data_IF_948310857869
#
_entry.id   IF_948310857869
#
_cell.length_a   1.000
_cell.length_b   1.000
_cell.length_c   1.000
_cell.angle_alpha   90.00
_cell.angle_beta   90.00
_cell.angle_gamma   90.00
#
_symmetry.space_group_name_H-M   'P 1'
#
loop_
_entity.id
_entity.type
_entity.pdbx_description
1 polymer ?
#
# COMPACT_ATOMS: atom_id res chain seq x y z
N UNK A 1 -1.41 13.31 -2.02
CA UNK A 1 -0.59 14.46 -1.85
C UNK A 1 -0.79 15.32 -0.43
N UNK A 2 -1.20 15.39 0.31
CA UNK A 2 -1.40 16.69 1.35
C UNK A 2 -1.42 16.11 2.65
N UNK A 3 -1.65 16.67 3.50
CA UNK A 3 -1.73 16.30 5.22
C UNK A 3 -2.14 17.37 5.48
N UNK A 4 -2.65 17.39 7.03
CA UNK A 4 -4.10 18.16 7.51
C UNK A 4 -3.19 18.18 8.78
N UNK A 5 -3.25 19.12 9.45
CA UNK A 5 -2.71 20.19 10.70
C UNK A 5 -3.35 21.03 11.22
N UNK A 6 -3.77 20.83 12.56
CA UNK A 6 -4.21 21.72 13.20
C UNK A 6 -3.24 22.16 14.70
N UNK A 7 -3.13 23.53 13.97
CA UNK A 7 -2.01 24.20 15.38
C UNK A 7 -2.29 25.49 15.99
N UNK A 8 -1.59 25.89 16.91
CA UNK A 8 -1.75 27.54 17.68
C UNK A 8 -0.88 27.94 16.73
N UNK A 9 -0.60 29.00 16.21
CA UNK A 9 0.21 29.90 15.71
C UNK A 9 0.66 30.80 16.50
N UNK A 10 1.69 30.84 17.45
CA UNK A 10 2.20 31.81 18.38
C UNK A 10 3.23 33.10 17.51
N UNK A 11 2.38 34.49 17.65
CA UNK A 11 3.84 35.15 16.81
C UNK A 11 3.68 36.26 18.23
N UNK A 12 5.02 36.66 18.16
CA UNK A 12 5.96 37.90 19.24
C UNK A 12 6.39 38.73 18.53
N UNK A 13 6.27 40.03 18.59
CA UNK A 13 6.72 41.39 18.51
C UNK A 13 6.51 42.49 19.03
N UNK A 14 7.64 43.13 19.23
CA UNK A 14 7.54 44.51 19.80
C UNK A 14 7.28 45.74 19.34
N UNK A 15 6.53 46.67 19.46
CA UNK A 15 6.00 47.74 19.06
C UNK A 15 6.32 48.82 19.44
N UNK A 16 7.26 49.79 19.20
CA UNK A 16 7.87 50.71 20.04
C UNK A 16 6.55 52.05 19.90
N UNK A 17 5.71 52.20 18.80
CA UNK A 17 4.82 53.45 19.17
C UNK A 17 3.83 52.91 19.97
N UNK A 18 3.59 52.19 20.67
CA UNK A 18 2.58 51.53 21.65
C UNK A 18 2.79 52.49 22.77
N UNK A 19 1.82 53.06 23.40
CA UNK A 19 2.16 53.76 24.70
C UNK A 19 1.35 53.83 25.32
N UNK A 20 1.67 53.12 26.67
CA UNK A 20 1.30 52.11 28.07
C UNK A 20 0.85 53.07 28.90
N UNK A 21 -0.20 53.08 29.88
CA UNK A 21 -0.71 53.75 30.47
C UNK A 21 0.23 53.55 32.21
N UNK A 22 0.81 54.76 32.85
CA UNK A 22 2.09 54.73 33.56
C UNK A 22 1.54 53.59 34.45
N UNK A 23 -0.13 53.45 35.11
CA UNK A 23 -0.78 52.74 36.17
C UNK A 23 -0.79 51.65 36.11
N UNK A 24 0.08 50.60 34.69
CA UNK A 24 -0.29 49.32 34.77
C UNK A 24 0.43 48.68 35.73
N UNK A 25 -0.86 48.20 36.52
CA UNK A 25 0.02 46.88 37.68
C UNK A 25 0.50 45.65 37.59
N UNK A 26 -0.47 44.74 36.01
CA UNK A 26 -0.23 43.82 36.17
C UNK A 26 0.88 43.45 34.94
N UNK A 27 1.65 42.30 34.78
CA UNK A 27 3.07 42.11 33.64
C UNK A 27 2.05 42.29 32.60
N UNK A 28 0.85 41.50 32.04
CA UNK A 28 0.20 41.18 30.61
C UNK A 28 -1.31 42.27 30.95
N UNK A 29 -1.83 42.26 29.59
CA UNK A 29 -3.38 43.46 29.31
C UNK A 29 -3.22 41.81 28.40
N UNK A 30 -4.61 41.44 28.29
CA UNK A 30 -5.37 41.15 27.20
C UNK A 30 -6.13 41.82 26.59
N UNK A 31 -6.09 41.91 25.05
CA UNK A 31 -6.42 42.59 24.54
C UNK A 31 -7.47 42.20 23.32
N UNK A 32 -8.66 42.81 23.44
CA UNK A 32 -9.87 42.43 22.48
C UNK A 32 -9.36 42.09 21.08
N UNK A 33 -10.17 41.63 20.04
CA UNK A 33 -9.07 40.60 18.54
C UNK A 33 -9.37 41.64 18.17
N UNK A 34 -10.27 42.92 18.18
CA UNK A 34 -10.73 43.96 16.96
C UNK A 34 -9.70 45.24 16.94
N UNK A 35 -8.91 44.65 18.25
CA UNK A 35 -7.48 45.91 17.94
C UNK A 35 -6.72 45.51 16.95
N UNK A 36 -6.85 44.57 16.53
CA UNK A 36 -6.18 43.79 15.39
C UNK A 36 -5.81 44.66 13.60
N UNK A 37 -7.39 45.21 14.00
CA UNK A 37 -7.63 46.33 12.69
C UNK A 37 -6.80 47.61 12.83
N UNK A 38 -6.51 47.87 14.60
CA UNK A 38 -5.62 48.96 14.13
C UNK A 38 -4.65 49.23 14.80
N UNK A 39 -3.76 47.66 14.81
CA UNK A 39 -2.99 47.27 15.40
C UNK A 39 -2.14 46.86 13.78
N UNK A 40 -0.52 47.36 13.84
CA UNK A 40 0.50 46.66 12.51
C UNK A 40 0.35 45.04 13.03
N UNK A 41 0.22 44.27 12.39
CA UNK A 41 0.65 42.78 12.71
C UNK A 41 1.82 42.38 11.04
N UNK A 42 2.41 41.40 11.60
CA UNK A 42 3.55 40.71 10.48
C UNK A 42 2.51 39.93 9.79
N UNK A 43 3.25 40.11 8.34
CA UNK A 43 2.53 39.27 7.14
C UNK A 43 2.85 37.96 7.04
N UNK A 44 2.29 37.12 7.61
CA UNK A 44 2.79 35.40 8.12
C UNK A 44 1.97 34.92 6.66
N UNK A 45 2.57 33.68 5.75
CA UNK A 45 1.37 33.07 5.43
C UNK A 45 2.41 31.69 5.02
N UNK A 46 1.18 30.90 4.97
CA UNK A 46 1.97 29.32 4.39
C UNK A 46 1.66 28.96 3.62
N UNK A 47 3.56 29.00 3.06
CA UNK A 47 3.40 28.28 1.44
C UNK A 47 3.21 27.53 0.58
N UNK A 48 3.14 26.43 0.88
CA UNK A 48 3.02 25.03 0.86
C UNK A 48 1.37 24.99 1.47
N UNK A 49 0.41 25.45 2.02
CA UNK A 49 -0.76 25.69 2.11
C UNK A 49 -1.55 25.62 1.06
N UNK A 50 -2.59 24.61 1.02
CA UNK A 50 -3.28 24.72 -0.43
C UNK A 50 -5.10 25.54 0.88
N UNK A 51 -4.89 25.31 1.63
CA UNK A 51 -6.00 26.04 2.54
C UNK A 51 -5.78 26.23 3.38
N UNK A 52 -6.32 27.44 4.07
CA UNK A 52 -5.96 27.63 5.42
C UNK A 52 -7.29 28.35 6.19
N UNK A 53 -8.26 27.12 7.36
CA UNK A 53 -8.77 27.96 7.63
C UNK A 53 -8.72 28.35 9.26
N UNK A 54 -9.07 29.54 9.82
CA UNK A 54 -9.19 30.28 10.89
C UNK A 54 -10.88 29.61 11.79
N UNK A 55 -10.49 29.51 12.69
CA UNK A 55 -12.04 29.29 13.82
C UNK A 55 -12.38 30.03 14.54
N UNK A 56 -13.38 29.96 13.73
CA UNK A 56 -14.77 31.22 14.95
C UNK A 56 -15.22 30.65 15.11
N UNK A 57 -15.35 30.28 16.64
CA UNK A 57 -16.26 29.25 17.42
C UNK A 57 -17.06 30.48 18.29
N UNK A 58 -18.10 30.19 19.19
CA UNK A 58 -18.85 31.71 19.77
C UNK A 58 -18.01 32.54 20.31
N UNK A 59 -16.73 32.23 20.23
CA UNK A 59 -16.02 33.04 20.64
C UNK A 59 -14.37 33.13 19.73
N UNK A 60 -14.58 34.36 18.70
CA UNK A 60 -13.26 33.71 17.86
C UNK A 60 -11.80 33.47 19.03
N UNK A 61 -11.25 32.34 18.29
CA UNK A 61 -9.97 31.58 19.11
C UNK A 61 -8.85 32.66 19.12
N UNK A 62 -8.63 33.30 19.00
CA UNK A 62 -7.90 35.07 18.78
C UNK A 62 -7.66 35.47 20.20
N UNK A 63 -6.41 35.54 21.16
CA UNK A 63 -6.26 36.40 22.13
C UNK A 63 -4.93 37.56 21.22
N UNK A 64 -4.85 38.26 21.81
CA UNK A 64 -3.74 39.59 21.62
C UNK A 64 -3.38 40.07 22.91
N UNK A 65 -1.95 39.56 23.56
CA UNK A 65 -1.37 39.96 24.81
C UNK A 65 -0.66 40.94 24.76
N UNK A 66 -0.46 41.74 25.14
CA UNK A 66 0.35 42.83 25.27
C UNK A 66 1.20 42.97 26.67
N UNK A 67 2.23 42.94 26.77
CA UNK A 67 3.33 43.13 27.42
C UNK A 67 3.57 45.01 27.95
N UNK A 68 4.07 44.84 29.67
CA UNK A 68 4.65 45.92 30.13
C UNK A 68 5.47 46.75 29.15
N UNK A 69 6.48 45.36 28.47
CA UNK A 69 7.87 45.79 27.65
C UNK A 69 7.52 46.55 26.18
N UNK A 70 6.29 46.73 25.80
CA UNK A 70 5.47 47.04 24.83
C UNK A 70 5.32 45.75 23.52
N UNK A 71 6.08 44.28 24.00
CA UNK A 71 5.74 43.43 23.34
C UNK A 71 4.59 42.92 22.84
N UNK A 72 3.91 42.69 21.63
CA UNK A 72 2.52 41.90 21.76
C UNK A 72 3.26 40.21 21.47
N UNK A 73 2.22 39.73 22.14
CA UNK A 73 2.19 37.95 21.73
C UNK A 73 0.45 37.81 20.96
N UNK A 74 0.50 37.34 19.82
CA UNK A 74 -0.87 37.28 19.06
C UNK A 74 -0.60 35.54 18.99
N UNK A 75 -2.13 34.80 19.34
CA UNK A 75 -2.12 33.42 19.34
C UNK A 75 -3.55 33.31 18.55
N UNK A 76 -3.09 32.50 17.38
CA UNK A 76 -4.42 32.18 16.64
C UNK A 76 -4.43 30.36 17.09
N UNK A 77 -5.31 29.99 16.50
CA UNK A 77 -5.98 28.43 16.30
C UNK A 77 -6.14 28.25 14.59
N UNK A 78 -5.73 27.95 13.92
CA UNK A 78 -5.51 27.38 12.28
C UNK A 78 -5.44 26.15 12.17
N UNK A 79 -6.66 25.42 10.99
CA UNK A 79 -6.70 24.24 10.83
C UNK A 79 -5.96 24.55 9.00
N UNK A 80 -4.91 23.51 8.79
CA UNK A 80 -3.82 23.89 7.94
C UNK A 80 -4.25 22.63 6.73
N UNK A 81 -4.35 22.77 5.40
CA UNK A 81 -4.25 21.59 4.55
C UNK A 81 -2.78 21.73 3.73
N UNK A 82 -1.78 21.11 3.62
CA UNK A 82 -0.84 21.48 3.52
C UNK A 82 -0.30 20.21 2.52
N UNK A 83 0.13 20.87 1.10
CA UNK A 83 0.69 19.98 0.40
C UNK A 83 2.28 19.66 0.58
N UNK A 84 2.41 17.96 0.81
CA UNK A 84 3.52 16.90 1.04
C UNK A 84 3.92 16.18 0.13
N UNK A 85 5.13 16.40 -1.04
CA UNK A 85 5.59 15.77 -1.82
C UNK A 85 6.17 13.98 -1.73
N UNK A 86 5.26 13.61 -0.60
CA UNK A 86 5.78 12.04 -0.46
C UNK A 86 6.33 11.18 -1.68
N UNK A 87 7.23 10.59 -0.95
CA UNK A 87 7.75 9.58 -1.54
C UNK A 87 7.59 7.84 -1.53
N UNK A 88 7.26 7.03 -2.57
CA UNK A 88 5.95 6.09 -2.22
C UNK A 88 7.25 4.58 -2.91
N UNK A 89 8.48 5.12 -3.22
CA UNK A 89 9.58 3.79 -3.44
C UNK A 89 9.64 3.03 -2.88
N UNK A 90 9.76 2.97 -1.33
CA UNK A 90 9.84 2.00 -0.30
C UNK A 90 8.44 1.64 0.62
N UNK A 91 7.03 2.08 0.15
CA UNK A 91 5.84 1.45 0.48
C UNK A 91 5.32 0.33 0.76
N UNK A 92 5.45 -0.57 1.73
CA UNK A 92 4.53 0.80 3.42
C UNK A 92 5.77 0.70 3.92
N UNK A 93 7.02 0.24 3.76
CA UNK A 93 7.80 0.77 4.75
C UNK A 93 8.86 2.04 4.87
N UNK A 94 7.78 2.92 4.16
CA UNK A 94 8.29 4.45 4.09
C UNK A 94 8.18 5.42 4.97
N UNK A 95 9.27 6.34 4.90
CA UNK A 95 9.18 7.17 6.17
C UNK A 95 9.12 8.47 5.02
N UNK A 96 7.99 9.12 5.35
CA UNK A 96 7.66 10.60 4.95
C UNK A 96 8.08 12.17 5.54
N UNK A 97 8.87 12.57 4.60
CA UNK A 97 9.13 13.90 5.20
C UNK A 97 8.27 15.30 4.68
N UNK A 98 7.92 15.43 5.72
CA UNK A 98 6.89 16.87 5.18
C UNK A 98 6.94 17.78 6.07
N UNK A 99 6.82 18.95 5.27
CA UNK A 99 7.18 20.57 5.95
C UNK A 99 5.86 21.26 5.57
N UNK A 100 6.00 22.03 6.92
CA UNK A 100 5.16 23.60 7.21
C UNK A 100 6.03 24.43 7.10
N UNK A 101 5.79 25.57 5.64
CA UNK A 101 6.87 26.40 5.65
C UNK A 101 5.88 27.77 5.58
N UNK A 102 6.46 28.72 6.36
CA UNK A 102 5.88 29.95 7.08
C UNK A 102 6.76 31.09 6.22
N UNK A 103 6.28 31.87 5.90
CA UNK A 103 6.92 32.96 5.16
C UNK A 103 6.32 34.22 5.21
N UNK A 104 7.17 35.59 4.99
CA UNK A 104 6.66 36.39 4.71
C UNK A 104 5.72 37.32 3.36
N UNK A 105 4.59 37.52 3.36
CA UNK A 105 3.97 37.85 1.79
C UNK A 105 4.79 38.64 1.43
N UNK A 106 4.95 40.23 1.59
CA UNK A 106 5.57 41.94 1.36
C UNK A 106 6.36 41.85 2.35
N UNK A 107 6.91 41.30 2.76
CA UNK A 107 8.16 42.35 3.54
C UNK A 107 9.28 41.56 3.13
N UNK A 108 10.80 42.21 2.95
CA UNK A 108 11.90 41.33 2.53
C UNK A 108 12.75 41.28 3.83
N UNK A 109 13.86 40.67 4.08
CA UNK A 109 14.09 40.39 4.99
C UNK A 109 15.14 41.63 5.80
N UNK A 110 15.12 42.53 4.74
CA UNK A 110 15.09 43.87 5.64
C UNK A 110 14.33 44.50 6.59
N UNK A 111 13.62 44.14 6.33
CA UNK A 111 12.27 44.89 7.09
C UNK A 111 11.46 43.90 7.97
N UNK A 112 11.49 42.64 8.06
CA UNK A 112 11.10 41.96 8.67
C UNK A 112 11.72 40.46 8.42
N UNK A 113 11.91 39.72 9.46
CA UNK A 113 12.59 38.61 9.83
C UNK A 113 11.87 37.45 10.73
N UNK A 114 11.67 36.23 10.38
CA UNK A 114 11.17 35.36 11.51
C UNK A 114 12.37 34.71 12.12
N UNK A 115 11.98 34.49 13.24
CA UNK A 115 12.81 33.73 14.29
C UNK A 115 12.34 33.05 15.09
N UNK A 116 12.38 31.33 14.79
CA UNK A 116 12.12 30.45 16.31
C UNK A 116 12.58 30.96 17.46
N UNK A 117 11.58 30.97 18.20
CA UNK A 117 11.64 31.28 19.86
C UNK A 117 13.04 29.67 20.50
N UNK A 118 13.62 30.75 21.43
CA UNK A 118 14.78 29.70 21.50
C UNK A 118 14.66 28.91 22.23
N UNK A 119 13.67 29.45 23.36
CA UNK A 119 12.96 27.40 24.37
C UNK A 119 12.23 26.97 23.49
N UNK A 120 10.97 27.06 23.42
CA UNK A 120 10.35 26.45 22.51
C UNK A 120 9.93 26.57 21.36
N UNK A 121 10.66 26.39 19.97
CA UNK A 121 10.32 26.33 18.80
C UNK A 121 9.08 25.81 18.48
N UNK A 122 8.51 24.77 18.71
CA UNK A 122 7.67 23.91 18.33
C UNK A 122 7.53 22.76 19.32
N UNK A 123 6.20 22.98 19.83
CA UNK A 123 5.61 22.05 21.09
C UNK A 123 4.27 21.28 20.25
N UNK A 124 4.91 19.72 20.32
CA UNK A 124 3.87 18.90 19.77
C UNK A 124 2.97 18.16 21.07
N UNK A 125 1.82 17.46 20.90
CA UNK A 125 1.02 17.26 21.84
C UNK A 125 1.63 15.78 22.04
N UNK A 126 2.21 15.02 23.16
CA UNK A 126 2.99 13.88 23.35
C UNK A 126 1.96 12.91 22.88
N UNK A 127 0.64 13.00 23.85
CA UNK A 127 -0.93 11.82 23.33
C UNK A 127 -1.34 11.80 21.64
N UNK A 128 -0.59 12.53 21.17
CA UNK A 128 -1.56 12.43 19.25
C UNK A 128 -0.53 10.95 18.60
N UNK A 129 -1.74 10.13 18.61
CA UNK A 129 -1.26 9.09 18.07
C UNK A 129 -2.37 9.32 16.25
N UNK A 130 -1.53 8.58 15.44
CA UNK A 130 -2.34 8.88 14.22
C UNK A 130 -2.33 7.49 14.06
N UNK A 131 -3.67 7.15 13.20
CA UNK A 131 -3.56 5.34 13.07
C UNK A 131 -2.45 4.61 12.27
N UNK A 132 -2.46 5.30 10.98
CA UNK A 132 -1.53 5.05 10.04
C UNK A 132 0.05 5.08 10.17
N UNK A 133 0.09 6.37 10.46
CA UNK A 133 1.61 7.13 10.70
C UNK A 133 1.85 7.15 12.04
N UNK A 134 3.53 7.37 11.65
CA UNK A 134 3.94 7.78 13.78
C UNK A 134 4.41 8.95 13.25
N UNK A 135 5.07 9.95 14.29
CA UNK A 135 5.35 11.34 14.50
C UNK A 135 7.04 10.64 14.91
N UNK A 136 7.68 10.48 14.11
CA UNK A 136 9.05 9.88 14.79
C UNK A 136 10.23 11.06 15.56
N UNK A 137 10.18 12.03 14.25
CA UNK A 137 11.16 13.06 14.89
C UNK A 137 10.39 14.61 13.94
N UNK A 138 10.84 15.51 15.01
CA UNK A 138 10.75 17.21 14.24
C UNK A 138 11.52 18.06 14.08
N UNK A 139 11.99 18.45 12.99
CA UNK A 139 12.93 19.55 12.63
C UNK A 139 12.52 20.99 12.34
N UNK A 140 13.12 21.58 13.49
CA UNK A 140 12.38 23.42 12.62
C UNK A 140 13.81 23.68 11.91
N UNK A 141 13.86 24.12 11.02
CA UNK A 141 14.80 24.90 10.00
C UNK A 141 14.36 26.32 9.43
N UNK A 142 15.72 26.74 9.22
CA UNK A 142 15.23 28.28 8.35
C UNK A 142 15.20 28.50 6.95
N UNK A 143 14.27 28.35 5.93
CA UNK A 143 13.93 27.99 4.75
C UNK A 143 13.87 29.71 3.76
N UNK A 144 14.47 30.52 4.21
CA UNK A 144 14.60 32.03 3.46
C UNK A 144 15.31 31.84 2.32
N UNK A 145 14.83 32.44 1.31
CA UNK A 145 15.17 32.04 -0.15
C UNK A 145 14.78 33.85 -0.91
N UNK A 146 15.57 33.85 -1.99
CA UNK A 146 15.52 34.61 -2.92
C UNK A 146 14.79 34.50 -3.83
N UNK A 147 13.98 35.53 -4.17
CA UNK A 147 13.01 36.08 -5.17
C UNK A 147 13.54 37.07 -6.55
N UNK A 148 13.02 37.31 -7.59
CA UNK A 148 13.23 38.26 -8.41
C UNK A 148 12.96 39.72 -7.89
N UNK A 149 12.37 39.80 -6.94
CA UNK A 149 12.12 40.80 -5.98
C UNK A 149 13.08 40.94 -5.15
N UNK A 150 13.66 40.14 -4.11
CA UNK A 150 14.30 40.61 -3.18
C UNK A 150 14.00 38.93 -2.74
N UNK A 151 14.73 39.00 -1.05
CA UNK A 151 15.11 37.72 -0.20
C UNK A 151 13.68 38.39 0.88
N UNK A 152 13.05 36.78 1.24
CA UNK A 152 11.95 36.92 1.99
C UNK A 152 12.88 35.72 3.02
N UNK A 153 12.21 36.24 4.34
CA UNK A 153 12.06 34.55 5.60
C UNK A 153 10.91 34.55 5.42
N UNK A 154 11.89 32.90 5.53
CA UNK A 154 10.97 31.48 5.84
C UNK A 154 11.24 30.94 6.86
N UNK A 155 10.57 30.39 7.75
CA UNK A 155 10.67 29.35 8.41
C UNK A 155 10.19 28.16 8.25
N UNK A 156 10.63 27.04 8.50
CA UNK A 156 10.06 25.67 8.20
C UNK A 156 10.21 24.31 9.21
N UNK A 157 8.96 23.83 9.53
CA UNK A 157 9.19 22.72 10.40
C UNK A 157 9.28 21.07 9.52
N UNK A 158 9.67 20.24 9.75
CA UNK A 158 9.67 19.06 9.01
C UNK A 158 9.52 18.25 9.81
N UNK A 159 8.26 17.26 9.62
CA UNK A 159 7.67 16.54 10.35
C UNK A 159 8.34 14.86 9.35
N UNK A 160 8.66 14.08 10.49
CA UNK A 160 9.49 12.76 10.13
C UNK A 160 7.99 11.78 10.18
N UNK A 161 7.27 11.23 9.20
CA UNK A 161 6.15 10.20 9.29
C UNK A 161 6.71 8.86 8.87
N UNK A 162 6.67 7.94 9.91
CA UNK A 162 7.00 6.86 9.32
C UNK A 162 5.37 6.04 9.50
N UNK A 163 5.50 5.09 8.61
CA UNK A 163 4.52 4.30 8.00
C UNK A 163 4.05 3.03 9.16
N UNK A 164 3.06 2.95 9.74
CA UNK A 164 3.15 1.47 10.83
C UNK A 164 2.47 0.57 9.72
N UNK A 165 3.16 -0.43 10.03
CA UNK A 165 3.18 -1.56 9.12
C UNK A 165 2.09 -2.83 9.64
N UNK A 166 1.13 -3.06 10.80
CA UNK A 166 1.00 -4.11 10.87
C UNK A 166 -0.44 -4.20 9.83
N UNK A 167 -1.28 -3.28 9.71
CA UNK A 167 -1.84 -3.35 8.51
C UNK A 167 -1.67 -4.20 7.64
N UNK A 168 -0.65 -4.03 6.44
CA UNK A 168 -0.10 -4.62 5.63
C UNK A 168 -0.03 -5.80 5.48
N UNK A 169 0.81 -5.79 6.95
CA UNK A 169 1.36 -7.41 7.20
C UNK A 169 0.11 -8.50 7.02
N UNK A 170 -1.06 -8.26 7.80
CA UNK A 170 -2.29 -9.00 7.88
C UNK A 170 -3.26 -8.45 7.14
N UNK A 171 -3.21 -7.97 6.10
CA UNK A 171 -4.39 -7.61 4.80
C UNK A 171 -3.61 -8.02 3.53
N UNK A 172 -2.14 -7.63 3.67
CA UNK A 172 -1.15 -8.00 2.14
C UNK A 172 -0.26 -9.75 2.33
N UNK A 173 0.59 -8.77 3.03
CA UNK A 173 1.51 -9.89 2.98
C UNK A 173 1.33 -11.71 3.75
N UNK A 174 0.25 -11.30 4.80
CA UNK A 174 -0.14 -12.62 5.24
C UNK A 174 -1.06 -13.63 4.02
N UNK A 175 -1.65 -13.18 3.30
CA UNK A 175 -2.99 -13.70 2.95
C UNK A 175 -1.94 -13.79 1.78
N UNK A 176 -1.50 -12.70 0.85
CA UNK A 176 -0.90 -13.36 0.09
C UNK A 176 0.09 -14.24 -0.24
N UNK A 177 0.88 -14.16 1.08
CA UNK A 177 2.02 -16.00 1.55
C UNK A 177 1.14 -16.57 1.15
N UNK A 178 0.22 -17.16 1.98
CA UNK A 178 -0.75 -18.17 2.56
C UNK A 178 -1.32 -18.79 0.78
N UNK A 179 -1.70 -18.00 0.14
CA UNK A 179 -1.92 -18.29 -1.79
C UNK A 179 -0.66 -19.08 -2.62
N UNK A 180 -0.02 -18.18 -2.59
CA UNK A 180 1.18 -18.68 -2.60
C UNK A 180 1.65 -20.36 -2.33
N UNK A 181 1.37 -20.46 -1.34
CA UNK A 181 1.56 -21.68 0.06
C UNK A 181 0.54 -22.90 -1.00
N UNK A 182 -0.74 -22.20 -1.15
CA UNK A 182 -1.92 -22.64 -1.83
C UNK A 182 -1.67 -23.21 -3.20
N UNK A 183 -1.34 -22.60 -3.67
CA UNK A 183 -0.37 -23.05 -4.97
C UNK A 183 -0.13 -24.26 -5.41
N UNK A 184 1.37 -24.70 -4.36
CA UNK A 184 1.60 -25.66 -4.54
C UNK A 184 1.26 -26.64 -3.92
N UNK A 185 -0.05 -26.58 -3.40
CA UNK A 185 -0.47 -27.89 -2.77
C UNK A 185 -0.58 -28.97 -3.93
N UNK A 186 -1.12 -27.99 -4.77
CA UNK A 186 -0.84 -28.76 -6.33
C UNK A 186 0.01 -29.72 -6.64
N UNK A 187 1.66 -29.32 -6.37
CA UNK A 187 2.04 -30.55 -6.53
C UNK A 187 2.12 -32.01 -5.56
N UNK A 188 1.27 -31.77 -4.38
CA UNK A 188 1.19 -32.98 -3.90
C UNK A 188 0.07 -34.04 -4.44
N UNK A 189 -1.09 -32.81 -5.15
CA UNK A 189 -2.31 -34.00 -5.43
C UNK A 189 -1.92 -34.47 -7.45
N UNK A 190 -2.03 -35.94 -6.97
CA UNK A 190 -2.08 -36.92 -7.41
C UNK A 190 -2.02 -36.36 -9.75
N UNK A 191 -1.18 -36.23 -10.31
CA UNK A 191 -0.95 -35.99 -11.70
C UNK A 191 -2.55 -36.01 -12.46
N UNK A 192 -2.99 -37.19 -11.87
CA UNK A 192 -4.07 -37.93 -12.78
C UNK A 192 -4.97 -37.13 -12.61
N UNK A 193 -5.56 -36.04 -11.48
CA UNK A 193 -6.60 -35.10 -11.47
C UNK A 193 -6.31 -33.58 -11.40
N UNK A 194 -7.01 -33.76 -13.14
CA UNK A 194 -6.07 -32.53 -13.78
C UNK A 194 -7.42 -31.53 -13.16
N UNK A 195 -8.35 -31.27 -13.08
CA UNK A 195 -9.83 -30.28 -13.15
C UNK A 195 -8.84 -29.56 -11.45
N UNK A 196 -8.67 -30.32 -10.12
CA UNK A 196 -8.41 -30.02 -9.45
C UNK A 196 -6.88 -29.23 -9.17
N UNK A 197 -6.17 -29.77 -9.97
CA UNK A 197 -4.59 -28.52 -10.55
C UNK A 197 -4.53 -27.49 -11.08
N UNK A 198 -5.38 -27.40 -11.84
CA UNK A 198 -5.89 -26.43 -12.91
C UNK A 198 -6.63 -25.26 -12.33
N UNK A 199 -7.62 -25.45 -11.20
CA UNK A 199 -8.84 -25.01 -10.51
C UNK A 199 -7.82 -24.18 -9.43
N UNK A 200 -6.98 -24.93 -8.60
CA UNK A 200 -6.26 -24.04 -7.48
C UNK A 200 -5.39 -23.16 -7.94
N UNK A 201 -4.73 -23.12 -9.00
CA UNK A 201 -3.73 -22.50 -9.65
C UNK A 201 -4.17 -21.83 -10.26
N UNK A 202 -5.23 -21.54 -11.09
CA UNK A 202 -5.87 -20.38 -11.86
C UNK A 202 -6.50 -19.57 -10.97
N UNK A 203 -7.13 -20.23 -10.07
CA UNK A 203 -7.76 -19.61 -8.63
C UNK A 203 -6.98 -18.68 -7.75
N UNK A 204 -5.79 -18.97 -7.47
CA UNK A 204 -4.84 -18.71 -6.62
C UNK A 204 -4.48 -16.98 -7.37
N UNK A 205 -4.19 -17.42 -8.55
CA UNK A 205 -3.34 -16.48 -9.62
C UNK A 205 -4.68 -15.25 -9.85
N UNK A 206 -5.83 -15.43 -10.15
CA UNK A 206 -6.91 -14.56 -10.07
C UNK A 206 -7.28 -13.63 -8.66
N UNK A 207 -7.15 -14.94 -7.81
CA UNK A 207 -6.93 -14.18 -6.16
C UNK A 207 -5.99 -13.28 -5.64
N UNK A 208 -4.79 -13.32 -6.31
CA UNK A 208 -3.43 -12.39 -5.98
C UNK A 208 -3.59 -11.03 -6.76
N UNK A 209 -4.42 -11.73 -8.18
CA UNK A 209 -4.69 -10.35 -9.05
C UNK A 209 -5.57 -9.37 -8.80
N UNK A 210 -6.30 -9.61 -7.65
CA UNK A 210 -7.50 -9.18 -7.12
C UNK A 210 -7.29 -8.32 -5.77
N UNK A 211 -6.46 -8.75 -5.41
CA UNK A 211 -5.94 -8.77 -3.98
C UNK A 211 -4.68 -6.92 -4.35
N UNK A 212 -4.11 -7.60 -5.61
CA UNK A 212 -2.55 -6.28 -6.49
C UNK A 212 -3.96 -5.33 -6.11
N UNK A 213 -4.97 -5.16 -7.36
CA UNK A 213 -5.59 -4.35 -7.60
C UNK A 213 -6.50 -3.44 -6.15
N UNK A 214 -6.66 -4.44 -5.42
CA UNK A 214 -7.21 -3.52 -3.65
C UNK A 214 -6.32 -2.96 -3.17
N UNK A 215 -4.87 -3.42 -2.96
CA UNK A 215 -3.81 -2.35 -2.82
C UNK A 215 -3.53 -1.16 -3.33
N UNK A 216 -3.68 -1.39 -4.61
CA UNK A 216 -3.32 -0.08 -5.50
C UNK A 216 -4.56 1.08 -5.74
N UNK A 217 -5.68 0.10 -5.23
CA UNK A 217 -7.11 1.69 -4.91
C UNK A 217 -6.75 2.32 -3.96
N UNK A 218 -5.81 1.87 -2.59
CA UNK A 218 -5.45 2.75 -1.52
C UNK A 218 -4.36 4.18 -1.06
N UNK A 219 -3.81 3.95 -2.71
CA UNK A 219 -2.51 4.64 -3.01
C UNK A 219 -2.89 5.47 -4.86
N UNK A 220 -2.32 7.05 -4.60
CA UNK A 220 -2.41 7.12 -5.68
C UNK A 220 -1.79 6.49 -6.72
N UNK A 221 -1.82 6.68 -8.04
CA UNK A 221 -1.35 6.71 -8.79
C UNK A 221 0.11 7.13 -9.29
N UNK A 222 0.95 5.80 -8.91
CA UNK A 222 2.51 6.58 -9.40
C UNK A 222 2.64 5.85 -10.38
N UNK A 223 3.77 6.26 -11.30
CA UNK A 223 4.50 5.39 -12.17
C UNK A 223 5.60 4.82 -11.89
N UNK A 224 6.18 4.99 -10.92
CA UNK A 224 7.46 4.29 -10.28
C UNK A 224 7.01 2.71 -9.45
N UNK A 225 7.99 1.61 -9.78
CA UNK A 225 7.83 0.53 -9.02
C UNK A 225 8.03 0.85 -7.61
N UNK A 226 6.97 0.19 -6.60
CA UNK A 226 6.83 0.30 -5.31
C UNK A 226 7.44 -0.93 -4.94
N UNK A 227 8.14 -1.30 -3.27
CA UNK A 227 8.21 -2.08 -3.11
C UNK A 227 7.42 -3.27 -2.45
N UNK A 228 5.99 -2.90 -2.61
CA UNK A 228 4.67 -3.84 -2.31
C UNK A 228 4.72 -4.68 -4.04
N UNK A 229 5.28 -3.49 -4.98
CA UNK A 229 4.54 -3.90 -6.00
C UNK A 229 5.37 -5.25 -6.66
N UNK A 230 6.56 -5.26 -6.11
CA UNK A 230 7.73 -6.25 -6.26
C UNK A 230 7.90 -7.26 -4.90
N UNK A 231 6.72 -7.14 -4.27
CA UNK A 231 6.45 -8.36 -3.39
C UNK A 231 5.26 -9.10 -4.47
N UNK A 232 4.15 -8.15 -4.53
CA UNK A 232 2.79 -9.08 -5.43
C UNK A 232 3.65 -9.40 -6.58
N UNK A 233 3.72 -8.77 -7.68
CA UNK A 233 4.97 -9.69 -8.67
C UNK A 233 5.47 -10.72 -8.28
N UNK A 234 6.19 -10.34 -7.44
CA UNK A 234 7.58 -11.99 -7.16
C UNK A 234 6.02 -13.00 -6.73
N UNK A 235 5.29 -13.05 -5.80
CA UNK A 235 3.68 -14.05 -5.42
C UNK A 235 3.36 -14.20 -6.65
N UNK A 236 3.02 -13.39 -7.71
CA UNK A 236 1.97 -13.79 -8.82
C UNK A 236 3.25 -14.77 -9.95
N UNK A 237 4.11 -14.12 -9.85
CA UNK A 237 5.33 -15.10 -10.70
C UNK A 237 5.59 -16.44 -9.96
N UNK A 238 5.35 -16.55 -8.71
CA UNK A 238 5.52 -18.31 -8.19
C UNK A 238 4.07 -19.25 -8.50
N UNK A 239 3.08 -18.52 -8.36
CA UNK A 239 2.16 -18.81 -8.77
C UNK A 239 1.75 -19.22 -9.79
N UNK A 240 2.48 -18.47 -11.09
CA UNK A 240 2.68 -18.49 -12.40
C UNK A 240 3.39 -19.56 -12.71
N UNK A 241 4.38 -19.87 -12.37
CA UNK A 241 5.36 -20.91 -12.15
C UNK A 241 4.97 -22.34 -11.85
N UNK A 242 4.07 -22.25 -10.71
CA UNK A 242 3.25 -23.91 -10.08
C UNK A 242 2.15 -23.75 -11.45
N UNK A 243 1.29 -22.97 -12.00
CA UNK A 243 0.62 -23.45 -12.98
C UNK A 243 1.57 -23.95 -14.35
N UNK A 244 2.77 -23.37 -14.71
CA UNK A 244 3.08 -23.71 -15.71
C UNK A 244 3.88 -25.27 -15.57
N UNK A 245 4.38 -25.79 -14.23
CA UNK A 245 4.96 -26.40 -13.41
C UNK A 245 3.49 -27.71 -14.19
N UNK A 246 2.65 -27.77 -13.59
CA UNK A 246 1.35 -28.19 -13.84
C UNK A 246 1.35 -28.83 -15.63
N UNK A 247 0.95 -27.68 -16.45
CA UNK A 247 1.29 -27.73 -17.78
C UNK A 247 2.36 -28.77 -18.66
N UNK A 248 2.88 -28.98 -17.66
CA UNK A 248 4.82 -29.20 -18.12
C UNK A 248 4.49 -30.62 -17.44
N UNK A 249 4.04 -30.82 -16.36
CA UNK A 249 3.46 -32.54 -16.07
C UNK A 249 2.63 -33.26 -16.88
N UNK A 250 1.83 -32.24 -17.00
CA UNK A 250 0.75 -32.94 -17.75
C UNK A 250 0.73 -33.40 -19.55
N UNK A 251 1.76 -32.75 -19.90
CA UNK A 251 2.36 -33.06 -21.25
C UNK A 251 2.97 -34.18 -20.87
N UNK A 252 3.92 -34.29 -20.18
CA UNK A 252 4.63 -35.34 -19.89
C UNK A 252 3.73 -36.67 -19.93
N UNK A 253 2.78 -36.70 -19.61
CA UNK A 253 1.92 -37.47 -18.99
C UNK A 253 0.81 -37.93 -19.99
N UNK A 254 1.08 -37.61 -21.01
CA UNK A 254 -0.18 -37.78 -22.56
C UNK A 254 -0.24 -39.35 -22.57
N UNK A 255 -0.92 -39.17 -23.45
CA UNK A 255 -2.70 -40.19 -23.30
C UNK A 255 -2.62 -41.30 -22.33
N UNK A 256 -2.16 -41.17 -21.47
CA UNK A 256 -2.44 -42.04 -20.14
C UNK A 256 -4.05 -41.60 -19.68
N UNK A 257 -4.06 -40.53 -19.69
CA UNK A 257 -4.51 -39.77 -18.61
C UNK A 257 -6.09 -40.09 -19.90
N UNK A 258 -6.14 -39.49 -20.90
CA UNK A 258 -7.30 -39.67 -21.93
C UNK A 258 -7.92 -40.64 -21.86
N UNK A 259 -7.22 -42.11 -21.89
CA UNK A 259 -7.66 -43.27 -21.27
C UNK A 259 -7.96 -44.02 -20.68
N UNK A 260 -8.02 -43.54 -19.33
CA UNK A 260 -8.69 -43.35 -18.00
C UNK A 260 -10.10 -42.68 -18.32
N UNK A 261 -10.07 -41.33 -18.40
CA UNK A 261 -11.39 -40.34 -18.69
C UNK A 261 -12.40 -41.09 -19.69
N UNK A 262 -12.27 -42.04 -20.51
CA UNK A 262 -12.96 -42.43 -21.54
C UNK A 262 -13.72 -43.58 -20.80
N UNK A 263 -13.08 -44.50 -19.80
CA UNK A 263 -13.76 -45.76 -19.04
C UNK A 263 -14.93 -45.22 -18.55
N UNK A 264 -15.40 -44.00 -18.24
CA UNK A 264 -16.04 -43.91 -17.27
C UNK A 264 -17.78 -43.57 -17.78
N UNK A 265 -17.99 -43.45 -19.35
CA UNK A 265 -19.10 -42.68 -19.82
C UNK A 265 -19.67 -43.22 -21.00
N UNK A 266 -19.04 -44.29 -21.63
CA UNK A 266 -19.75 -44.49 -23.18
C UNK A 266 -20.75 -45.80 -22.97
N UNK A 267 -19.71 -47.01 -22.15
CA UNK A 267 -20.36 -48.25 -21.71
C UNK A 267 -21.37 -48.71 -20.80
N UNK A 268 -22.22 -48.01 -20.36
CA UNK A 268 -23.05 -47.65 -19.20
C UNK A 268 -24.58 -47.53 -20.15
N UNK A 269 -24.44 -46.86 -21.04
CA UNK A 269 -25.60 -46.41 -21.59
C UNK A 269 -26.46 -47.03 -22.82
N UNK A 270 -25.54 -48.05 -22.51
CA UNK A 270 -25.73 -49.17 -23.81
C UNK A 270 -26.89 -50.65 -23.13
N UNK A 271 -26.64 -50.44 -21.99
CA UNK A 271 -26.86 -51.40 -21.29
C UNK A 271 -28.67 -51.60 -20.45
N UNK A 272 -29.41 -50.70 -20.80
CA UNK A 272 -30.49 -50.21 -20.62
C UNK A 272 -32.01 -50.78 -21.32
N UNK A 273 -32.25 -51.33 -22.14
CA UNK A 273 -33.35 -51.65 -22.72
C UNK A 273 -32.91 -53.26 -23.73
N UNK A 274 -33.71 -54.19 -22.66
CA UNK A 274 -34.00 -55.73 -23.08
C UNK A 274 -35.32 -56.30 -22.35
N UNK A 275 -36.75 -55.73 -22.30
CA UNK A 275 -37.48 -56.62 -21.50
C UNK A 275 -38.02 -57.79 -22.05
N UNK A 276 -38.04 -58.50 -21.71
CA UNK A 276 -38.45 -60.04 -21.99
C UNK A 276 -39.39 -60.29 -23.13
N UNK A 277 -39.25 -60.91 -23.73
CA UNK A 277 -40.00 -62.06 -24.28
C UNK A 277 -39.62 -63.27 -25.08
N UNK A 278 -39.91 -64.27 -24.74
CA UNK A 278 -39.61 -65.94 -24.43
C UNK A 278 -39.85 -66.22 -26.18
N UNK A 279 -39.14 -67.04 -26.69
CA UNK A 279 -38.88 -68.24 -27.28
C UNK A 279 -39.12 -68.86 -28.66
N UNK A 280 -39.15 -70.27 -29.28
CA UNK A 280 -37.78 -70.18 -30.29
C UNK A 280 -37.98 -70.96 -31.67
N UNK A 281 -37.05 -70.59 -32.57
CA UNK A 281 -36.78 -71.24 -33.85
C UNK A 281 -35.85 -71.11 -34.72
N UNK A 282 -34.95 -71.51 -35.43
CA UNK A 282 -34.32 -71.73 -36.86
C UNK A 282 -33.09 -71.43 -36.76
N UNK A 283 -31.87 -72.41 -36.73
CA UNK A 283 -30.83 -73.09 -37.94
C UNK A 283 -29.81 -71.62 -38.16
N UNK A 284 -28.64 -71.93 -37.07
CA UNK A 284 -27.17 -72.06 -38.17
C UNK A 284 -26.49 -71.28 -38.73
N UNK A 285 -25.07 -70.90 -38.79
CA UNK A 285 -24.26 -69.62 -38.42
C UNK A 285 -23.85 -69.18 -39.49
N UNK A 286 -23.36 -67.49 -39.12
CA UNK A 286 -22.93 -66.92 -39.73
C UNK A 286 -21.60 -65.90 -39.60
N UNK A 287 -19.87 -66.81 -39.65
CA UNK A 287 -19.28 -66.69 -38.85
C UNK A 287 -18.76 -64.99 -39.98
N UNK A 288 -18.89 -63.86 -39.57
CA UNK A 288 -18.32 -62.77 -40.11
C UNK A 288 -16.81 -62.54 -38.84
N UNK A 289 -15.88 -62.82 -39.77
CA UNK A 289 -14.81 -62.43 -39.55
C UNK A 289 -14.67 -60.88 -39.14
N UNK A 290 -14.26 -60.30 -37.82
CA UNK A 290 -14.06 -59.14 -37.40
C UNK A 290 -12.69 -58.95 -37.69
N UNK A 291 -12.16 -58.27 -38.74
CA UNK A 291 -11.10 -58.17 -39.07
C UNK A 291 -10.80 -57.04 -37.34
N UNK A 292 -9.78 -57.13 -36.59
CA UNK A 292 -9.65 -56.89 -36.00
C UNK A 292 -8.56 -55.67 -36.22
N UNK A 293 -8.94 -54.18 -36.76
CA UNK A 293 -8.26 -53.22 -36.69
C UNK A 293 -7.33 -53.17 -35.26
N UNK A 294 -5.85 -53.20 -35.97
CA UNK A 294 -4.96 -53.06 -34.82
C UNK A 294 -4.81 -51.00 -34.61
N UNK A 295 -5.02 -51.25 -34.01
CA UNK A 295 -4.91 -49.86 -33.71
C UNK A 295 -3.23 -49.39 -33.69
N UNK A 296 -2.87 -48.38 -34.35
CA UNK A 296 -1.55 -48.10 -34.04
C UNK A 296 -0.74 -48.05 -33.01
N UNK A 297 -0.28 -48.72 -32.22
CA UNK A 297 0.52 -48.95 -30.84
C UNK A 297 1.34 -47.97 -30.83
N UNK A 298 1.36 -46.71 -30.86
CA UNK A 298 2.31 -45.62 -30.65
C UNK A 298 3.33 -46.16 -29.79
N UNK A 299 4.42 -46.19 -29.76
CA UNK A 299 5.51 -46.77 -28.50
C UNK A 299 5.28 -45.96 -27.73
N UNK A 300 4.45 -45.83 -26.38
CA UNK A 300 4.35 -44.71 -25.38
C UNK A 300 5.79 -44.65 -24.50
N UNK A 301 6.54 -43.57 -24.57
CA UNK A 301 7.73 -43.40 -23.98
C UNK A 301 7.52 -43.83 -22.77
N UNK A 302 7.70 -45.09 -21.76
CA UNK A 302 7.37 -45.46 -20.69
C UNK A 302 7.88 -44.78 -19.61
N UNK A 303 9.06 -43.66 -19.82
CA UNK A 303 9.62 -42.70 -19.00
C UNK A 303 8.79 -41.50 -18.47
N UNK A 304 7.73 -41.42 -19.40
CA UNK A 304 6.59 -39.96 -19.19
C UNK A 304 6.07 -40.15 -17.89
N UNK A 305 5.57 -40.78 -17.19
CA UNK A 305 5.08 -40.96 -15.46
C UNK A 305 6.60 -40.84 -14.92
N UNK A 306 7.48 -41.49 -15.45
CA UNK A 306 8.35 -41.10 -14.13
C UNK A 306 8.97 -39.67 -14.01
N UNK A 307 9.55 -39.27 -15.44
CA UNK A 307 9.60 -37.98 -15.25
C UNK A 307 8.79 -36.82 -14.68
N UNK A 308 7.59 -36.88 -14.96
CA UNK A 308 6.17 -36.37 -14.25
C UNK A 308 6.32 -36.13 -12.40
N UNK A 309 6.45 -37.76 -12.52
CA UNK A 309 6.45 -37.74 -10.75
C UNK A 309 7.88 -37.09 -10.37
N UNK A 310 9.03 -37.16 -11.26
CA UNK A 310 10.36 -36.71 -10.43
C UNK A 310 10.24 -35.20 -10.85
N UNK A 311 9.42 -34.35 -11.56
CA UNK A 311 9.01 -33.11 -11.40
C UNK A 311 8.56 -32.99 -10.39
N UNK A 312 7.13 -33.57 -10.15
CA UNK A 312 6.64 -33.26 -8.87
C UNK A 312 7.36 -33.10 -7.99
N UNK A 313 8.27 -34.39 -7.40
CA UNK A 313 8.85 -34.66 -6.54
C UNK A 313 10.01 -33.34 -6.16
N UNK A 314 10.45 -32.74 -7.14
CA UNK A 314 11.75 -31.37 -7.47
C UNK A 314 11.07 -30.41 -7.32
N UNK A 315 9.87 -30.42 -7.72
CA UNK A 315 8.80 -28.56 -7.55
C UNK A 315 8.93 -28.89 -5.59
N UNK A 316 8.45 -29.72 -5.03
CA UNK A 316 8.00 -29.60 -3.67
C UNK A 316 8.93 -29.31 -2.85
N UNK A 317 10.16 -29.35 -2.95
CA UNK A 317 11.41 -28.66 -2.32
C UNK A 317 11.75 -27.03 -2.93
N UNK A 318 12.04 -27.33 -4.14
CA UNK A 318 12.64 -26.07 -4.93
C UNK A 318 11.51 -24.55 -4.74
N UNK A 319 10.49 -24.63 -4.40
CA UNK A 319 9.54 -23.59 -4.84
C UNK A 319 9.47 -22.83 -3.00
N UNK A 320 8.99 -23.75 -2.30
CA UNK A 320 9.25 -23.47 -0.67
C UNK A 320 10.71 -22.88 -0.43
N UNK A 321 12.20 -23.57 -1.30
CA UNK A 321 13.16 -23.03 -0.57
C UNK A 321 13.24 -21.52 -1.48
N UNK A 322 12.57 -21.55 -2.54
CA UNK A 322 12.80 -20.13 -3.43
C UNK A 322 12.29 -19.20 -2.94
N UNK A 323 11.10 -19.79 -2.48
CA UNK A 323 10.47 -18.34 -2.10
C UNK A 323 10.74 -18.53 -0.44
N UNK A 324 11.17 -19.16 0.42
CA UNK A 324 11.72 -18.71 1.53
C UNK A 324 13.03 -17.38 1.09
N UNK A 325 14.01 -18.08 0.33
CA UNK A 325 15.28 -17.30 0.23
C UNK A 325 14.49 -15.76 -0.61
N UNK A 326 13.40 -15.47 -1.14
CA UNK A 326 13.22 -14.37 -1.67
C UNK A 326 12.48 -13.28 -0.62
N UNK A 327 11.92 -14.23 0.82
CA UNK A 327 11.07 -13.76 1.86
C UNK A 327 12.54 -13.03 2.10
N UNK A 328 13.67 -13.99 2.91
CA UNK A 328 14.93 -12.96 3.69
C UNK A 328 15.51 -11.91 3.06
N UNK A 329 15.54 -11.75 1.56
CA UNK A 329 16.03 -11.06 0.85
C UNK A 329 15.04 -10.11 0.63
N UNK A 330 13.82 -10.36 0.39
CA UNK A 330 13.11 -8.69 0.34
C UNK A 330 12.80 -8.01 1.72
N UNK A 331 12.83 -8.91 2.82
CA UNK A 331 12.32 -8.62 4.52
C UNK A 331 13.88 -7.59 4.99
N UNK A 332 15.36 -8.10 4.50
CA UNK A 332 16.70 -7.71 4.53
C UNK A 332 16.83 -6.22 3.94
N UNK A 333 15.83 -6.02 2.80
CA UNK A 333 16.25 -4.60 1.73
C UNK A 333 15.33 -3.99 2.06
N UNK A 334 14.12 -3.98 2.63
CA UNK A 334 13.15 -3.27 2.52
C UNK A 334 13.07 -2.70 4.48
N UNK A 335 13.32 -3.77 5.45
CA UNK A 335 13.29 -3.47 7.11
C UNK A 335 14.50 -2.74 6.99
#
# INVERSE_FOLDING_TARGET
>A
MTYVADIFLAQSWRDQRLRLPENMSEDYRILDVEWLHDIWRPDCFFKNAKKVTFHEMSIPNHYLWLYHDKTLLYMSKLTLVLSCAMKFESYPHDTQICSMMIESLSHTTHDLVFIWNMTDPLVVNPDIELPQLDISNNITTDCTIEYSTGNFTCLAVMFNLRRRLGYHLFHTYIPSALIVVMSWISFWIKPEAIPARVTLGVTSLLTLATQNTQSQQSLPPVSYVKAIDIWMSSCSIFVFLSLMEFAVVNNYMGPVATKVMKGYSEDDIRGGDDFKELDPKSRSPIRSVATVAAAPQYPTFCNGRAIALYIDKFSRFFFPFSFFILNVAYWTSFL
#
